data_IF_541079383330
#
_entry.id   IF_541079383330
#
_cell.length_a   1.000
_cell.length_b   1.000
_cell.length_c   1.000
_cell.angle_alpha   90.00
_cell.angle_beta   90.00
_cell.angle_gamma   90.00
#
_symmetry.space_group_name_H-M   'P 1'
#
loop_
_entity.id
_entity.type
_entity.pdbx_description
1 polymer ?
#
# COMPACT_ATOMS: atom_id res chain seq x y z
N UNK A 1 4.27 21.08 8.42
CA UNK A 1 4.47 19.68 8.31
C UNK A 1 3.56 18.70 7.58
N UNK A 2 3.62 18.30 6.39
CA UNK A 2 2.99 17.73 5.17
C UNK A 2 2.74 16.05 5.74
N UNK A 3 1.59 15.97 6.56
CA UNK A 3 0.89 14.50 6.57
C UNK A 3 0.94 14.41 5.97
N UNK A 4 1.14 12.76 5.11
CA UNK A 4 0.75 12.26 4.22
C UNK A 4 1.63 11.78 3.33
N UNK A 5 2.83 12.87 3.12
CA UNK A 5 3.79 12.17 1.80
C UNK A 5 4.52 11.77 1.99
N UNK A 6 4.40 10.45 1.20
CA UNK A 6 5.66 9.65 0.99
C UNK A 6 5.89 9.95 -0.46
N UNK A 7 7.89 9.86 -0.20
CA UNK A 7 8.87 9.76 -1.43
C UNK A 7 9.67 8.67 -1.46
N UNK A 8 10.26 8.16 -2.77
CA UNK A 8 10.72 7.13 -2.89
C UNK A 8 11.34 6.94 -4.19
N UNK A 9 12.72 6.45 -4.10
CA UNK A 9 13.85 6.79 -5.15
C UNK A 9 13.08 5.37 -6.06
N UNK A 10 12.31 4.38 -5.77
CA UNK A 10 11.71 2.87 -6.30
C UNK A 10 10.65 3.22 -6.43
N UNK A 11 9.62 2.40 -7.01
CA UNK A 11 8.68 2.18 -7.47
C UNK A 11 7.49 2.10 -6.30
N UNK A 12 6.44 2.65 -6.50
CA UNK A 12 5.64 2.61 -5.28
C UNK A 12 4.28 1.76 -5.80
N UNK A 13 4.37 0.60 -4.87
CA UNK A 13 2.94 0.21 -4.98
C UNK A 13 1.69 0.55 -4.11
N UNK A 14 0.81 0.98 -4.45
CA UNK A 14 -0.56 1.87 -3.44
C UNK A 14 -1.41 1.47 -3.69
N UNK A 15 -1.88 0.42 -2.64
CA UNK A 15 -3.50 -0.03 -2.32
C UNK A 15 -4.42 0.91 -1.26
N UNK A 16 -5.53 0.74 -1.99
CA UNK A 16 -6.61 1.23 -1.71
C UNK A 16 -7.94 0.36 -1.18
N UNK A 17 -8.75 1.34 -0.56
CA UNK A 17 -9.55 0.00 0.28
C UNK A 17 -10.68 -0.40 -0.66
N UNK A 18 -10.69 -1.14 -2.36
CA UNK A 18 -11.00 -1.76 -3.19
C UNK A 18 -10.83 -3.34 -2.64
N UNK A 19 -11.46 -3.91 -3.45
CA UNK A 19 -10.96 -5.51 -3.39
C UNK A 19 -9.77 -6.20 -3.86
N UNK A 20 -8.72 -6.04 -4.36
CA UNK A 20 -7.26 -6.32 -4.80
C UNK A 20 -6.97 -7.79 -4.41
N UNK A 21 -7.03 -8.55 -4.94
CA UNK A 21 -6.51 -9.74 -5.22
C UNK A 21 -5.12 -9.99 -4.68
N UNK A 22 -4.85 -11.05 -3.71
CA UNK A 22 -3.28 -11.03 -2.76
C UNK A 22 -2.52 -11.21 -4.32
N UNK A 23 -2.81 -11.79 -5.21
CA UNK A 23 -1.98 -11.78 -6.38
C UNK A 23 -1.77 -10.61 -7.17
N UNK A 24 -2.33 -9.77 -7.53
CA UNK A 24 -1.85 -8.28 -7.87
C UNK A 24 -1.58 -7.03 -7.05
N UNK A 25 -1.68 -7.75 -5.66
CA UNK A 25 -0.61 -7.08 -4.87
C UNK A 25 0.83 -7.41 -4.81
N UNK A 26 0.93 -8.45 -4.88
CA UNK A 26 2.15 -9.32 -5.18
C UNK A 26 3.10 -8.82 -6.66
N UNK A 27 1.73 -9.20 -7.83
CA UNK A 27 2.81 -9.08 -8.82
C UNK A 27 2.76 -7.04 -9.02
N UNK A 28 2.07 -6.20 -8.51
CA UNK A 28 2.89 -4.89 -8.47
C UNK A 28 3.78 -4.79 -7.68
N UNK A 29 3.89 -5.59 -6.52
CA UNK A 29 5.45 -5.27 -5.91
C UNK A 29 6.37 -5.92 -6.51
N UNK A 30 6.60 -6.86 -7.34
CA UNK A 30 7.55 -7.45 -8.07
C UNK A 30 7.64 -6.19 -9.12
N UNK A 31 7.27 -5.20 -9.54
CA UNK A 31 7.79 -4.13 -10.37
C UNK A 31 8.07 -3.14 -9.15
N UNK A 32 7.18 -2.47 -8.20
CA UNK A 32 7.61 -1.44 -7.15
C UNK A 32 7.47 -1.83 -5.79
N UNK A 33 8.80 -2.10 -5.30
CA UNK A 33 8.75 -3.02 -4.03
C UNK A 33 8.26 -1.88 -2.73
N UNK A 34 8.18 -0.75 -3.30
CA UNK A 34 7.67 0.28 -2.02
C UNK A 34 5.99 0.09 -1.46
N UNK A 35 5.71 -0.87 -0.82
CA UNK A 35 3.98 -0.70 -0.47
C UNK A 35 3.66 0.41 0.48
N UNK A 36 2.89 0.67 -0.12
CA UNK A 36 1.89 1.95 0.70
C UNK A 36 0.48 1.59 0.92
N UNK A 37 -0.25 1.73 1.62
CA UNK A 37 -1.60 1.40 1.98
C UNK A 37 -2.28 2.82 1.66
N UNK A 38 -3.53 3.07 1.38
CA UNK A 38 -4.07 4.38 1.37
C UNK A 38 -5.40 3.65 2.45
N UNK A 39 -5.57 4.34 3.48
CA UNK A 39 -6.77 3.95 4.66
C UNK A 39 -6.67 2.51 4.71
N UNK A 40 -8.11 1.95 4.54
CA UNK A 40 -8.27 0.82 4.80
C UNK A 40 -7.76 -0.42 3.83
N UNK A 41 -7.03 0.20 3.24
CA UNK A 41 -5.87 -0.41 2.10
C UNK A 41 -5.13 -1.64 2.86
N UNK A 42 -4.77 -1.05 3.65
CA UNK A 42 -3.81 -1.62 4.82
C UNK A 42 -4.63 -2.99 5.39
N UNK A 43 -6.14 -3.01 5.67
CA UNK A 43 -6.64 -4.23 5.90
C UNK A 43 -6.42 -5.48 4.89
N UNK A 44 -6.31 -4.54 3.43
CA UNK A 44 -6.24 -5.69 2.45
C UNK A 44 -4.65 -6.39 1.82
N UNK A 45 -3.52 -5.27 2.78
CA UNK A 45 -2.00 -5.59 2.49
C UNK A 45 -2.23 -6.80 3.74
N UNK A 46 -2.32 -6.89 4.65
CA UNK A 46 -2.73 -7.74 5.89
C UNK A 46 -3.17 -8.98 5.70
N UNK A 47 -4.48 -8.83 4.79
CA UNK A 47 -4.84 -9.96 4.81
C UNK A 47 -4.49 -10.71 3.64
N UNK A 48 -3.59 -9.90 2.82
CA UNK A 48 -2.79 -10.63 1.96
C UNK A 48 -1.25 -11.27 2.19
N UNK A 49 -0.85 -10.93 3.55
CA UNK A 49 0.17 -11.61 3.96
C UNK A 49 1.39 -10.52 3.92
N UNK A 50 1.03 -9.22 3.62
CA UNK A 50 1.99 -8.31 3.38
C UNK A 50 2.02 -7.15 4.19
N UNK A 51 2.72 -6.66 5.00
CA UNK A 51 2.78 -5.67 5.82
C UNK A 51 3.24 -4.19 4.77
N UNK A 52 2.20 -3.07 5.01
CA UNK A 52 2.53 -1.81 4.40
C UNK A 52 3.82 -1.15 5.20
N UNK A 53 4.65 -0.34 4.32
CA UNK A 53 5.51 0.44 4.99
C UNK A 53 5.03 1.78 5.31
N UNK A 54 4.51 2.16 4.98
CA UNK A 54 3.49 3.73 5.33
C UNK A 54 1.83 3.26 4.82
N UNK A 55 0.85 3.61 5.90
CA UNK A 55 -0.26 3.96 6.04
C UNK A 55 -1.10 5.26 5.65
N UNK A 56 -1.34 5.75 4.66
CA UNK A 56 -1.94 7.69 4.72
C UNK A 56 -3.47 7.45 4.58
N UNK A 57 -3.68 8.27 5.20
CA UNK A 57 -5.61 9.18 4.76
C UNK A 57 -5.82 9.38 6.60
N UNK A 58 -6.62 9.39 6.62
CA UNK A 58 -7.80 9.69 7.99
C UNK A 58 -7.76 8.87 9.11
N UNK A 59 -7.90 7.76 8.11
CA UNK A 59 -7.69 6.73 9.23
C UNK A 59 -8.81 6.02 9.63
N UNK A 60 -10.56 6.48 9.16
CA UNK A 60 -11.67 6.85 9.59
C UNK A 60 -12.13 4.81 9.24
#
# INVERSE_FOLDING_TARGET
MTLGKVQSETGVTLVGAGCPRASDIAASMALAPHLVAADGGANSCIASGVEPRTVIGDLD
#
